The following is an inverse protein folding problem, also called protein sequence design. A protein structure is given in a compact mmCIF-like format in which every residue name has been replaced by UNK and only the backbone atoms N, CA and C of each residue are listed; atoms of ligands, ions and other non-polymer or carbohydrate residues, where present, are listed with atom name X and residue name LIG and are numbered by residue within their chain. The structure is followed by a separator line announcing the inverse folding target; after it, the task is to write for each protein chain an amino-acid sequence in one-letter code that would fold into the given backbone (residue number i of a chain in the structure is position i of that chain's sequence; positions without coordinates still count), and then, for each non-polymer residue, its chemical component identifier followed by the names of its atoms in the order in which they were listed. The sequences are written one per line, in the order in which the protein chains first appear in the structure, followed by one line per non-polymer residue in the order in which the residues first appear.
data_IF_430489354456
#
_entry.id   IF_430489354456
#
_cell.length_a   1.000
_cell.length_b   1.000
_cell.length_c   1.000
_cell.angle_alpha   90.00
_cell.angle_beta   90.00
_cell.angle_gamma   90.00
#
_symmetry.space_group_name_H-M   'P 1'
#
loop_
_entity.id
_entity.type
_entity.pdbx_description
1 polymer ?
#
# COMPACT_ATOMS: atom_id res chain seq x y z
N UNK A 1 -10.70 -27.99 -34.27
CA UNK A 1 -9.86 -27.02 -33.93
C UNK A 1 -11.06 -26.88 -32.42
N UNK A 2 -9.41 -27.44 -31.21
CA UNK A 2 -10.11 -26.82 -30.26
C UNK A 2 -9.65 -25.54 -29.35
N UNK A 3 -10.97 -24.07 -29.16
CA UNK A 3 -10.85 -23.04 -28.58
C UNK A 3 -9.93 -23.38 -27.60
N UNK A 4 -9.25 -22.38 -27.60
CA UNK A 4 -7.80 -22.14 -26.48
C UNK A 4 -8.88 -22.02 -25.34
N UNK A 5 -8.73 -22.84 -24.28
CA UNK A 5 -8.74 -22.57 -22.95
C UNK A 5 -8.70 -21.29 -22.26
N UNK A 6 -9.29 -19.96 -22.00
CA UNK A 6 -9.40 -19.06 -21.28
C UNK A 6 -9.82 -18.91 -20.07
N UNK A 7 -8.86 -19.30 -19.22
CA UNK A 7 -9.19 -19.50 -17.63
C UNK A 7 -10.05 -17.92 -17.05
N UNK A 8 -10.96 -17.89 -16.70
CA UNK A 8 -11.72 -17.19 -16.49
C UNK A 8 -11.16 -16.91 -14.97
N UNK A 9 -10.67 -16.30 -14.34
CA UNK A 9 -10.54 -16.03 -13.12
C UNK A 9 -11.53 -15.70 -12.10
N UNK A 10 -12.40 -16.34 -11.39
CA UNK A 10 -13.17 -15.86 -10.61
C UNK A 10 -13.12 -15.32 -9.40
N UNK A 11 -13.04 -14.19 -9.38
CA UNK A 11 -13.13 -12.88 -8.38
C UNK A 11 -13.95 -13.43 -7.17
N UNK A 12 -13.37 -14.00 -6.04
CA UNK A 12 -14.55 -14.44 -4.61
C UNK A 12 -15.32 -13.29 -4.30
N UNK A 13 -16.14 -13.13 -4.72
CA UNK A 13 -17.23 -12.26 -4.00
C UNK A 13 -17.03 -11.73 -2.68
N UNK A 14 -17.01 -10.45 -2.58
CA UNK A 14 -16.57 -9.75 -1.12
C UNK A 14 -17.71 -10.07 -0.60
N UNK A 15 -17.56 -10.31 0.56
CA UNK A 15 -18.90 -10.27 1.79
C UNK A 15 -19.33 -9.19 2.16
N UNK A 16 -20.47 -8.65 1.70
CA UNK A 16 -20.91 -7.38 2.18
C UNK A 16 -20.64 -7.12 3.50
N UNK A 17 -21.23 -6.06 4.05
CA UNK A 17 -20.71 -5.70 5.82
C UNK A 17 -22.05 -6.35 6.25
N UNK A 18 -23.12 -6.28 5.87
CA UNK A 18 -24.07 -6.70 6.23
C UNK A 18 -24.10 -8.41 6.57
N UNK A 19 -23.75 -9.02 5.90
CA UNK A 19 -23.51 -10.43 5.69
C UNK A 19 -22.18 -11.00 6.83
N UNK A 20 -21.09 -9.71 7.79
CA UNK A 20 -20.21 -10.34 8.35
C UNK A 20 -20.77 -10.93 9.28
N UNK A 21 -20.45 -12.29 9.52
CA UNK A 21 -20.97 -13.28 10.67
C UNK A 21 -20.10 -13.02 11.99
N UNK A 22 -18.47 -12.80 11.93
CA UNK A 22 -17.50 -12.52 12.42
C UNK A 22 -17.35 -11.69 12.98
N UNK A 23 -16.76 -11.46 14.38
CA UNK A 23 -16.55 -10.06 14.87
C UNK A 23 -15.24 -9.37 14.09
N UNK A 24 -14.50 -9.90 13.78
CA UNK A 24 -12.90 -9.72 12.81
C UNK A 24 -13.27 -8.74 11.86
N UNK A 25 -13.27 -7.38 11.72
CA UNK A 25 -12.99 -6.37 10.35
C UNK A 25 -12.08 -5.21 10.72
N UNK A 26 -12.00 -4.83 9.73
CA UNK A 26 -10.97 -3.70 9.77
C UNK A 26 -11.91 -2.18 9.37
N UNK A 27 -11.78 -1.31 10.00
CA UNK A 27 -12.18 -0.37 10.40
C UNK A 27 -11.55 0.74 9.50
N UNK A 28 -11.87 1.49 8.19
CA UNK A 28 -11.46 1.94 7.25
C UNK A 28 -11.83 3.94 7.33
N UNK A 29 -11.48 4.57 7.97
CA UNK A 29 -11.47 5.84 8.11
C UNK A 29 -10.96 7.30 6.56
N UNK A 30 -12.21 6.73 6.29
CA UNK A 30 -12.30 7.66 5.24
C UNK A 30 -12.02 9.28 4.95
N UNK A 31 -12.60 10.00 6.55
CA UNK A 31 -11.94 11.02 6.71
C UNK A 31 -10.62 11.52 7.13
N UNK A 32 -9.71 10.57 7.77
CA UNK A 32 -8.72 10.28 8.07
C UNK A 32 -7.37 10.55 6.38
N UNK A 33 -8.31 10.12 5.72
CA UNK A 33 -7.40 9.60 4.41
C UNK A 33 -7.74 11.07 3.63
N UNK A 34 -8.86 11.63 3.62
CA UNK A 34 -8.87 13.30 2.90
C UNK A 34 -8.03 13.94 3.76
N UNK A 35 -7.96 13.88 4.89
CA UNK A 35 -7.31 14.76 5.90
C UNK A 35 -5.48 14.78 5.45
N UNK A 36 -5.30 13.52 5.63
CA UNK A 36 -4.06 12.87 5.46
C UNK A 36 -3.77 13.84 3.70
N UNK A 37 -4.50 13.25 2.74
CA UNK A 37 -4.36 14.09 1.30
C UNK A 37 -3.95 15.39 1.16
N UNK A 38 -4.67 16.25 2.32
CA UNK A 38 -4.36 17.75 2.12
C UNK A 38 -3.29 18.09 2.73
N UNK A 39 -2.52 17.56 3.84
CA UNK A 39 -1.31 17.12 4.41
C UNK A 39 -0.36 17.11 3.36
N UNK A 40 0.10 15.78 2.60
CA UNK A 40 0.62 15.89 1.73
C UNK A 40 1.01 16.70 0.36
N UNK A 41 -0.48 17.46 0.21
CA UNK A 41 -0.56 18.18 -0.86
C UNK A 41 0.26 19.95 -0.41
N UNK A 42 0.23 20.10 0.78
CA UNK A 42 0.94 21.19 1.67
C UNK A 42 2.40 21.33 1.22
N UNK A 43 2.94 19.86 2.09
CA UNK A 43 4.50 19.24 1.82
C UNK A 43 4.89 18.71 -0.02
N UNK A 44 3.63 19.15 -0.67
CA UNK A 44 3.72 18.86 -2.24
C UNK A 44 4.52 20.07 -2.96
N UNK A 45 4.03 21.27 -2.22
CA UNK A 45 4.51 22.42 -2.82
C UNK A 45 3.92 22.82 -4.26
N UNK A 46 3.17 22.79 -4.88
CA UNK A 46 2.31 22.98 -5.76
C UNK A 46 2.53 21.56 -6.50
N UNK A 47 3.50 20.65 -7.07
CA UNK A 47 3.43 19.47 -7.67
C UNK A 47 1.97 19.13 -7.64
N UNK A 48 1.58 18.06 -8.50
CA UNK A 48 0.98 17.06 -8.47
C UNK A 48 0.98 15.95 -7.92
N UNK A 49 -0.64 15.92 -6.88
CA UNK A 49 -0.41 14.27 -6.17
C UNK A 49 -0.80 13.15 -6.97
N UNK A 50 -0.49 12.25 -7.11
CA UNK A 50 -0.69 11.00 -8.10
C UNK A 50 -1.00 9.96 -6.60
N UNK A 51 -1.67 9.48 -6.34
CA UNK A 51 -1.96 8.97 -5.24
C UNK A 51 -1.81 7.45 -5.52
N UNK A 52 -0.79 6.80 -4.58
CA UNK A 52 -0.11 5.17 -4.92
C UNK A 52 -1.48 4.37 -4.31
N UNK A 53 -1.81 3.54 -4.84
CA UNK A 53 -2.94 2.65 -4.24
C UNK A 53 -2.94 1.20 -4.84
N UNK A 54 -1.74 1.12 -5.02
CA UNK A 54 -1.72 -0.50 -5.54
C UNK A 54 -1.89 -1.20 -3.90
N UNK A 55 -1.64 -2.89 -4.06
CA UNK A 55 -2.14 -3.39 -3.23
C UNK A 55 -3.00 -3.66 -2.47
N UNK A 56 -4.59 -3.14 -3.19
CA UNK A 56 -5.65 -2.92 -3.07
C UNK A 56 -5.85 -1.64 -1.69
N UNK A 57 -5.43 -0.82 -2.06
CA UNK A 57 -4.83 0.49 -1.94
C UNK A 57 -4.08 0.04 -0.08
N UNK A 58 -3.38 -0.57 -0.23
CA UNK A 58 -2.35 -0.96 1.20
C UNK A 58 -2.86 -2.21 1.93
N UNK A 59 -4.29 -2.54 1.48
CA UNK A 59 -4.71 -3.16 2.17
C UNK A 59 -6.55 -2.08 2.29
N UNK A 60 -6.95 -1.19 2.17
CA UNK A 60 -7.66 -0.66 2.38
C UNK A 60 -9.02 -0.64 1.76
N UNK A 61 -8.76 -1.40 0.49
CA UNK A 61 -9.62 -1.62 -0.16
C UNK A 61 -9.88 -0.67 -1.03
N UNK A 62 -9.01 -0.45 -2.64
CA UNK A 62 -8.82 0.25 -3.43
C UNK A 62 -10.17 1.16 -4.48
N UNK A 63 -11.44 0.28 -4.34
CA UNK A 63 -12.43 1.04 -4.81
C UNK A 63 -12.68 2.47 -3.80
N UNK A 64 -12.74 1.97 -2.99
CA UNK A 64 -13.34 2.95 -1.99
C UNK A 64 -12.52 4.03 -1.45
N UNK A 65 -11.11 3.42 -1.50
CA UNK A 65 -10.38 4.76 -1.26
C UNK A 65 -9.90 5.53 -2.48
N UNK A 66 -10.26 5.10 -3.53
CA UNK A 66 -10.00 5.87 -4.78
C UNK A 66 -11.28 6.87 -4.69
N UNK A 67 -12.37 6.13 -4.73
CA UNK A 67 -13.19 6.88 -5.22
C UNK A 67 -13.45 8.35 -4.00
N UNK A 68 -12.95 8.54 -3.17
CA UNK A 68 -12.62 9.17 -2.11
C UNK A 68 -11.64 10.06 -2.26
N UNK A 69 -10.79 9.99 -2.67
CA UNK A 69 -9.48 10.45 -2.93
C UNK A 69 -9.70 11.78 -5.08
N UNK A 70 -10.97 10.72 -5.58
CA UNK A 70 -11.10 11.28 -6.77
C UNK A 70 -12.16 12.56 -6.53
N UNK A 71 -13.37 12.23 -5.74
CA UNK A 71 -14.17 13.60 -4.97
C UNK A 71 -13.11 14.72 -4.27
N UNK A 72 -12.35 14.00 -3.92
CA UNK A 72 -10.84 15.15 -3.01
C UNK A 72 -10.30 15.52 -3.96
N UNK A 73 -10.04 15.59 -5.53
CA UNK A 73 -9.70 16.03 -6.49
C UNK A 73 -8.26 15.59 -6.35
N UNK A 74 -7.37 14.25 -6.26
CA UNK A 74 -6.19 13.79 -6.74
C UNK A 74 -6.21 13.97 -7.89
N UNK A 75 -4.81 14.40 -8.73
CA UNK A 75 -4.34 14.38 -9.97
C UNK A 75 -4.51 13.29 -10.83
N UNK A 76 -4.30 11.92 -10.00
CA UNK A 76 -3.96 11.13 -10.37
C UNK A 76 -3.67 9.40 -9.64
N UNK A 77 -3.91 8.89 -10.00
CA UNK A 77 -3.56 7.43 -9.61
C UNK A 77 -2.29 6.58 -9.84
N UNK A 78 -1.42 6.20 -8.50
CA UNK A 78 -0.68 5.00 -9.32
C UNK A 78 -0.72 3.70 -8.94
N UNK A 79 -0.82 2.49 -9.45
CA UNK A 79 -1.09 1.20 -9.55
C UNK A 79 0.15 0.51 -9.69
N UNK A 80 -0.02 -0.90 -9.21
CA UNK A 80 1.69 -1.61 -9.34
C UNK A 80 0.98 -2.74 -10.74
N UNK A 81 -0.08 -2.91 -10.78
CA UNK A 81 -0.34 -3.84 -12.11
C UNK A 81 -1.26 -3.66 -12.97
N UNK A 82 -1.41 -3.82 -13.99
CA UNK A 82 -2.80 -3.31 -14.70
C UNK A 82 -4.17 -4.30 -14.63
N UNK A 83 -3.99 -5.30 -13.61
CA UNK A 83 -5.02 -5.80 -12.99
C UNK A 83 -5.84 -4.51 -11.89
N UNK A 84 -4.74 -4.15 -11.04
CA UNK A 84 -5.26 -3.06 -10.03
C UNK A 84 -6.20 -2.19 -10.90
N UNK A 85 -5.61 -1.38 -11.98
CA UNK A 85 -6.17 -0.54 -13.08
C UNK A 85 -8.03 -0.72 -13.30
N UNK A 86 -7.79 -2.27 -13.67
CA UNK A 86 -8.88 -2.80 -14.79
C UNK A 86 -9.86 -2.68 -13.42
N UNK A 87 -9.50 -3.09 -12.07
CA UNK A 87 -10.86 -3.01 -11.06
C UNK A 87 -10.81 -1.60 -10.57
N UNK A 88 -9.74 -0.79 -10.67
CA UNK A 88 -10.30 0.91 -10.60
C UNK A 88 -11.53 1.28 -11.81
N UNK A 89 -10.98 1.01 -13.18
CA UNK A 89 -11.78 1.48 -13.70
C UNK A 89 -13.32 0.80 -14.13
N UNK A 90 -13.11 -0.47 -13.58
CA UNK A 90 -14.67 -1.27 -13.12
C UNK A 90 -15.12 -0.60 -12.24
N UNK A 91 -14.49 0.00 -11.34
CA UNK A 91 -15.22 0.68 -9.79
C UNK A 91 -15.86 2.28 -10.35
N UNK A 92 -15.64 2.76 -12.03
CA UNK A 92 -15.88 3.49 -11.98
C UNK A 92 -14.95 5.09 -11.75
N UNK A 93 -13.93 4.40 -11.46
CA UNK A 93 -12.98 5.85 -11.33
C UNK A 93 -12.33 6.43 -13.02
N UNK A 94 -12.96 7.39 -13.05
CA UNK A 94 -12.36 8.15 -14.64
C UNK A 94 -10.77 9.20 -14.60
N UNK A 95 -10.42 9.37 -13.03
CA UNK A 95 -9.14 10.09 -13.39
C UNK A 95 -7.74 9.56 -13.72
N UNK A 96 -6.56 9.92 -14.34
CA UNK A 96 -5.36 9.06 -14.75
C UNK A 96 -4.83 8.16 -13.97
N UNK A 97 -4.98 7.28 -14.72
CA UNK A 97 -4.27 5.74 -13.60
C UNK A 97 -2.61 5.76 -14.21
N UNK A 98 -1.63 5.53 -13.50
CA UNK A 98 -0.49 5.38 -13.95
C UNK A 98 -0.38 3.72 -13.39
N UNK A 99 0.35 2.70 -14.31
CA UNK A 99 0.64 1.24 -14.72
C UNK A 99 1.91 1.24 -14.13
N UNK A 100 2.95 1.51 -12.86
CA UNK A 100 3.78 1.46 -12.56
C UNK A 100 4.89 0.51 -12.40
N UNK A 101 4.37 -1.02 -12.99
CA UNK A 101 5.29 -2.07 -12.66
C UNK A 101 5.39 -2.19 -13.67
N UNK A 102 5.28 -2.06 -14.82
CA UNK A 102 5.74 -2.02 -16.63
C UNK A 102 4.69 -3.22 -17.29
N UNK A 103 4.52 -3.61 -18.02
CA UNK A 103 3.69 -4.78 -18.94
C UNK A 103 4.01 -5.80 -18.92
N UNK A 104 3.11 -6.88 -18.46
CA UNK A 104 3.79 -8.36 -18.44
C UNK A 104 2.70 -8.98 -19.65
N UNK A 105 2.93 -10.06 -19.76
CA UNK A 105 2.16 -10.56 -21.11
C UNK A 105 1.25 -9.83 -22.05
N UNK A 106 0.61 -10.18 -22.82
CA UNK A 106 -0.38 -9.82 -24.14
C UNK A 106 -0.91 -9.11 -23.98
N UNK A 107 -1.87 -8.55 -22.90
CA UNK A 107 -2.78 -8.14 -22.92
C UNK A 107 -2.47 -6.16 -22.79
N UNK A 108 -1.91 -5.68 -23.95
CA UNK A 108 -1.60 -4.20 -24.00
C UNK A 108 -2.66 -3.86 -24.77
N UNK A 109 -3.50 -4.20 -25.33
CA UNK A 109 -4.59 -3.75 -26.04
C UNK A 109 -5.97 -3.20 -24.71
N UNK A 110 -5.99 -3.84 -23.43
CA UNK A 110 -6.49 -3.43 -22.25
C UNK A 110 -6.07 -2.02 -21.80
N UNK A 111 -4.86 -2.30 -21.73
CA UNK A 111 -4.20 -0.48 -21.56
C UNK A 111 -5.01 0.47 -22.01
N UNK A 112 -4.54 0.19 -23.75
CA UNK A 112 -5.76 1.83 -24.47
C UNK A 112 -7.00 1.60 -23.93
N UNK A 113 -7.65 0.49 -24.17
CA UNK A 113 -9.32 0.50 -24.11
C UNK A 113 -9.66 0.95 -23.06
N UNK A 114 -8.60 1.19 -21.74
CA UNK A 114 -9.02 1.62 -20.62
C UNK A 114 -8.84 2.91 -20.40
N UNK A 115 -7.98 3.32 -21.09
CA UNK A 115 -7.42 4.84 -21.20
C UNK A 115 -6.17 5.32 -19.94
N UNK A 116 -5.43 4.06 -19.74
CA UNK A 116 -4.42 3.92 -18.61
C UNK A 116 -2.96 4.56 -19.14
N UNK A 117 -2.30 4.93 -18.46
CA UNK A 117 -1.00 5.32 -18.82
C UNK A 117 0.12 4.02 -18.36
N UNK A 118 0.85 3.46 -18.86
CA UNK A 118 1.51 2.56 -18.87
C UNK A 118 3.06 3.38 -18.72
N UNK A 119 3.59 2.57 -17.46
CA UNK A 119 5.07 2.92 -17.58
C UNK A 119 5.54 1.75 -18.29
N UNK A 120 7.05 2.42 -19.21
CA UNK A 120 7.43 1.77 -19.90
C UNK A 120 9.11 1.09 -19.78
N UNK A 121 9.80 0.92 -20.07
CA UNK A 121 11.69 0.63 -19.52
C UNK A 121 12.30 0.34 -20.68
N UNK A 122 11.97 -0.38 -21.53
CA UNK A 122 12.55 -0.54 -22.40
C UNK A 122 11.99 -0.82 -24.22
N UNK A 123 12.45 -0.55 -24.96
CA UNK A 123 11.98 -0.28 -26.78
C UNK A 123 11.48 -1.02 -27.09
N UNK A 124 11.67 -3.04 -26.29
CA UNK A 124 10.39 -3.38 -26.60
C UNK A 124 9.15 -3.39 -26.71
N UNK A 125 8.96 -2.85 -25.16
CA UNK A 125 7.49 -2.29 -24.76
C UNK A 125 7.05 -1.11 -25.10
N UNK A 126 7.58 -0.28 -25.70
CA UNK A 126 7.73 1.06 -26.62
C UNK A 126 6.80 0.14 -27.54
N UNK A 127 7.92 -0.27 -28.72
CA UNK A 127 7.55 -1.39 -30.10
C UNK A 127 6.22 -2.38 -29.98
N UNK A 128 5.73 -3.07 -28.80
CA UNK A 128 4.71 -3.22 -28.76
C UNK A 128 3.35 -2.61 -28.87
N UNK A 129 3.36 -1.16 -28.15
CA UNK A 129 2.66 0.27 -27.83
C UNK A 129 2.35 0.35 -29.16
N UNK A 130 3.27 0.73 -29.91
CA UNK A 130 3.68 1.47 -31.37
C UNK A 130 2.46 0.56 -32.16
N UNK A 131 2.86 -0.32 -31.90
CA UNK A 131 2.31 -1.55 -32.80
C UNK A 131 0.49 -1.68 -32.93
N UNK A 132 0.04 -1.99 -32.02
CA UNK A 132 -1.04 -1.52 -31.41
C UNK A 132 -2.05 -0.16 -32.08
N UNK A 133 -1.34 0.66 -31.85
CA UNK A 133 -2.07 1.72 -32.21
C UNK A 133 -2.01 2.11 -33.45
N UNK A 134 -1.00 1.32 -33.79
CA UNK A 134 -0.80 1.40 -35.94
C UNK A 134 -1.96 0.57 -36.42
N UNK A 135 -2.41 -0.21 -35.27
CA UNK A 135 -3.68 -1.43 -35.97
C UNK A 135 -4.43 -0.77 -35.87
N UNK A 136 -5.24 0.31 -35.22
CA UNK A 136 -6.34 1.33 -35.10
C UNK A 136 -6.85 1.41 -33.91
N UNK A 137 -6.11 0.64 -32.92
CA UNK A 137 -6.65 0.11 -31.70
C UNK A 137 -7.00 1.65 -30.66
N UNK A 138 -5.99 2.95 -30.96
CA UNK A 138 -6.32 3.95 -30.93
C UNK A 138 -6.37 5.40 -31.60
N UNK A 139 -7.03 6.22 -31.40
CA UNK A 139 -7.19 7.58 -31.65
C UNK A 139 -5.81 8.59 -31.56
N UNK A 140 -4.69 8.38 -31.76
CA UNK A 140 -3.78 9.23 -31.95
C UNK A 140 -2.58 8.62 -30.79
N UNK A 141 -1.38 9.44 -30.64
CA UNK A 141 -0.38 8.64 -29.49
C UNK A 141 -1.01 8.31 -28.48
N UNK A 142 -0.39 7.16 -28.21
CA UNK A 142 -0.21 6.74 -26.70
C UNK A 142 0.33 7.35 -25.76
N UNK A 143 0.30 8.04 -24.71
CA UNK A 143 0.66 8.54 -24.07
C UNK A 143 0.89 7.57 -22.83
N UNK A 144 2.93 7.46 -22.31
CA UNK A 144 3.87 6.36 -21.45
C UNK A 144 4.55 7.60 -20.39
N UNK A 145 4.72 7.23 -19.79
CA UNK A 145 5.92 7.43 -18.84
C UNK A 145 7.00 6.67 -18.26
N UNK A 146 8.00 7.72 -19.46
CA UNK A 146 9.52 6.53 -19.44
C UNK A 146 9.78 6.28 -18.10
N UNK A 147 10.07 5.09 -17.80
CA UNK A 147 10.93 5.13 -16.50
C UNK A 147 12.78 4.75 -16.41
N UNK A 148 13.31 5.46 -15.83
CA UNK A 148 14.98 5.37 -15.98
C UNK A 148 15.09 4.98 -14.72
N UNK A 149 16.29 4.11 -14.80
CA UNK A 149 17.04 3.50 -12.69
C UNK A 149 18.08 4.52 -13.00
N UNK A 150 17.79 5.53 -11.53
CA UNK A 150 18.80 6.37 -10.79
C UNK A 150 19.18 5.61 -10.00
N UNK A 151 19.24 4.38 -9.73
CA UNK A 151 20.00 3.29 -8.98
C UNK A 151 19.53 1.93 -7.71
N UNK A 152 18.29 2.21 -8.02
CA UNK A 152 17.39 1.05 -7.33
C UNK A 152 17.80 -0.30 -7.73
N UNK A 153 18.31 -0.45 -9.07
CA UNK A 153 18.67 -1.57 -10.30
C UNK A 153 17.72 -2.39 -9.55
N UNK A 154 15.90 -2.11 -10.14
CA UNK A 154 14.68 -2.92 -10.43
C UNK A 154 14.59 -3.24 -11.77
N UNK A 155 14.25 -1.33 -12.12
CA UNK A 155 13.25 -1.76 -13.05
C UNK A 155 13.47 -0.27 -13.53
N UNK A 156 13.82 0.12 -15.22
CA UNK A 156 13.96 1.41 -15.59
C UNK A 156 14.95 0.94 -16.59
N UNK A 157 15.63 1.84 -17.89
CA UNK A 157 16.44 2.57 -18.73
C UNK A 157 17.65 2.69 -17.69
N UNK A 158 18.79 1.82 -17.82
CA UNK A 158 20.15 2.34 -17.09
C UNK A 158 20.00 3.79 -18.12
N UNK A 159 21.08 4.68 -16.72
CA UNK A 159 22.01 5.44 -17.52
C UNK A 159 22.73 5.33 -19.24
N UNK A 160 23.47 4.07 -18.80
CA UNK A 160 24.28 3.89 -19.44
C UNK A 160 23.61 3.34 -20.97
N UNK A 161 22.42 2.81 -21.15
CA UNK A 161 21.35 2.52 -22.50
C UNK A 161 20.27 3.67 -22.48
N UNK A 162 20.90 4.90 -21.78
CA UNK A 162 19.69 5.77 -22.00
C UNK A 162 20.02 6.48 -23.67
N UNK A 163 21.10 6.85 -23.69
CA UNK A 163 21.50 7.47 -24.93
C UNK A 163 20.89 6.89 -26.00
N UNK A 164 21.39 5.40 -26.77
CA UNK A 164 20.32 4.52 -27.19
C UNK A 164 18.80 4.16 -27.21
N UNK A 165 18.25 4.57 -25.95
CA UNK A 165 16.95 4.49 -26.12
C UNK A 165 16.15 5.92 -26.50
N UNK A 166 17.22 6.82 -26.08
CA UNK A 166 16.98 8.23 -26.72
C UNK A 166 16.19 8.72 -27.98
N UNK A 167 17.29 7.97 -28.67
CA UNK A 167 17.90 7.92 -30.14
C UNK A 167 16.89 7.42 -30.77
N UNK A 168 16.38 6.35 -30.25
CA UNK A 168 15.58 4.88 -31.09
C UNK A 168 14.02 5.91 -30.75
N UNK A 169 13.59 6.54 -29.50
CA UNK A 169 12.48 7.28 -29.36
C UNK A 169 11.82 7.63 -30.78
N UNK A 170 12.29 8.63 -31.28
CA UNK A 170 12.20 8.98 -32.42
C UNK A 170 11.09 7.98 -33.69
N UNK A 171 11.74 7.19 -33.49
CA UNK A 171 11.56 5.50 -34.56
C UNK A 171 9.65 5.33 -34.56
N UNK A 172 9.38 5.83 -32.70
CA UNK A 172 8.02 5.02 -32.51
C UNK A 172 6.81 6.47 -32.48
N UNK A 173 6.31 7.45 -33.27
CA UNK A 173 5.88 8.41 -33.34
C UNK A 173 4.31 8.26 -32.56
N UNK A 174 3.98 7.14 -33.20
CA UNK A 174 2.60 6.55 -32.15
C UNK A 174 3.02 6.14 -30.87
N UNK A 175 3.88 6.95 -29.82
CA UNK A 175 4.12 6.61 -28.31
C UNK A 175 5.02 7.98 -28.11
N UNK A 176 3.69 8.86 -27.10
CA UNK A 176 4.25 9.98 -26.70
C UNK A 176 5.12 10.08 -25.28
N UNK A 177 6.33 9.76 -24.93
CA UNK A 177 6.56 10.19 -23.34
C UNK A 177 6.27 11.62 -23.11
N UNK A 178 4.90 11.04 -22.56
CA UNK A 178 4.17 12.43 -21.25
C UNK A 178 5.37 12.51 -19.78
N UNK A 179 5.41 11.23 -19.61
CA UNK A 179 6.25 11.64 -18.34
C UNK A 179 7.96 11.08 -18.02
N UNK A 180 8.45 11.56 -17.06
CA UNK A 180 9.47 11.13 -16.76
C UNK A 180 9.52 10.34 -14.91
N UNK A 181 9.92 9.25 -14.85
CA UNK A 181 10.19 8.84 -13.96
C UNK A 181 11.32 8.25 -13.21
N UNK A 182 11.49 8.33 -11.89
CA UNK A 182 12.84 7.64 -11.02
C UNK A 182 11.83 7.24 -10.11
N UNK A 183 12.45 6.33 -9.33
CA UNK A 183 12.06 6.00 -7.67
C UNK A 183 13.31 5.84 -6.63
N UNK A 184 13.45 7.01 -5.67
CA UNK A 184 14.28 7.14 -4.84
C UNK A 184 14.58 5.83 -3.82
N UNK A 185 15.54 4.75 -3.72
CA UNK A 185 15.79 3.93 -2.84
C UNK A 185 15.71 4.15 -1.54
N UNK A 186 16.68 5.05 -1.24
CA UNK A 186 17.27 5.56 0.27
C UNK A 186 16.28 6.97 0.56
N UNK A 187 15.45 7.35 0.27
CA UNK A 187 14.51 8.85 0.77
C UNK A 187 14.59 8.47 2.44
N UNK A 188 14.12 7.42 2.84
CA UNK A 188 14.30 7.16 4.47
C UNK A 188 15.36 6.62 5.16
N UNK A 189 16.56 7.17 4.58
CA UNK A 189 17.65 6.88 4.79
C UNK A 189 18.26 7.87 5.74
N UNK A 190 19.19 7.55 6.59
CA UNK A 190 19.68 9.05 7.30
C UNK A 190 20.36 9.90 6.79
N UNK A 191 21.24 9.21 5.82
CA UNK A 191 22.12 10.21 4.51
C UNK A 191 21.05 10.50 3.49
N UNK A 192 21.65 11.48 3.14
CA UNK A 192 20.64 11.48 1.80
C UNK A 192 21.68 11.83 0.60
N UNK A 193 22.80 10.99 0.87
CA UNK A 193 24.08 11.21 -0.30
C UNK A 193 23.36 10.71 -1.47
N UNK A 194 22.97 9.32 -1.18
CA UNK A 194 22.44 8.15 -2.39
C UNK A 194 20.99 9.29 -3.00
N UNK A 195 20.21 9.76 -2.00
CA UNK A 195 19.12 10.55 -2.92
C UNK A 195 19.92 11.79 -3.67
N UNK A 196 20.98 12.30 -3.06
CA UNK A 196 21.31 13.50 -3.60
C UNK A 196 21.42 13.07 -5.51
N UNK A 197 22.63 11.73 -4.99
CA UNK A 197 22.84 10.81 -6.13
C UNK A 197 21.89 10.56 -7.20
N UNK A 198 21.19 9.96 -6.53
CA UNK A 198 19.84 9.75 -7.66
C UNK A 198 18.70 10.87 -8.30
N UNK A 199 18.75 12.28 -7.57
CA UNK A 199 18.54 13.25 -8.19
C UNK A 199 19.31 14.15 -9.36
N UNK A 200 20.59 13.61 -9.41
CA UNK A 200 21.71 14.40 -9.97
C UNK A 200 21.44 13.41 -11.48
N UNK A 201 21.58 12.23 -11.42
CA UNK A 201 21.49 10.93 -12.64
C UNK A 201 19.68 11.29 -13.19
N UNK A 202 19.02 11.30 -12.42
CA UNK A 202 17.98 11.89 -12.86
C UNK A 202 17.39 13.32 -13.81
N UNK A 203 18.48 14.04 -13.46
CA UNK A 203 18.50 15.54 -13.90
C UNK A 203 19.20 15.69 -15.65
N UNK A 204 20.44 14.83 -15.24
CA UNK A 204 20.99 13.94 -16.01
C UNK A 204 20.34 13.81 -17.10
N UNK A 205 19.11 12.78 -17.15
CA UNK A 205 18.46 11.61 -17.98
C UNK A 205 17.74 12.56 -18.70
N UNK A 206 16.88 13.57 -17.99
CA UNK A 206 16.36 15.01 -18.34
C UNK A 206 17.06 15.51 -19.50
N UNK A 207 18.16 15.89 -19.01
CA UNK A 207 18.93 16.87 -20.60
C UNK A 207 18.98 15.77 -21.45
N UNK A 208 19.62 14.71 -21.41
CA UNK A 208 20.10 14.10 -22.62
C UNK A 208 18.70 13.33 -23.36
N UNK A 209 17.61 13.12 -22.58
CA UNK A 209 16.57 13.23 -23.41
C UNK A 209 16.04 14.20 -24.78
N UNK A 210 16.36 15.84 -23.69
CA UNK A 210 15.37 16.75 -24.41
C UNK A 210 16.84 17.17 -25.36
N UNK A 211 17.82 16.71 -25.04
CA UNK A 211 18.59 16.68 -26.69
C UNK A 211 18.24 15.90 -27.72
N UNK A 212 17.75 14.68 -27.33
CA UNK A 212 16.86 14.09 -28.52
C UNK A 212 15.74 14.32 -28.78
N UNK A 213 15.44 15.55 -28.60
CA UNK A 213 13.91 15.94 -28.62
C UNK A 213 12.72 15.41 -28.15
N UNK A 214 12.93 14.61 -26.98
CA UNK A 214 12.01 13.45 -25.72
C UNK A 214 11.85 14.87 -24.55
N UNK A 215 10.85 15.88 -24.85
CA UNK A 215 10.03 16.57 -23.59
C UNK A 215 9.36 16.16 -22.88
N UNK A 216 9.24 15.48 -21.93
CA UNK A 216 8.60 14.50 -20.75
C UNK A 216 7.38 15.81 -20.24
N UNK A 217 6.08 15.97 -20.11
CA UNK A 217 5.54 16.76 -19.88
C UNK A 217 5.28 16.81 -18.02
N UNK A 218 5.68 15.25 -17.64
CA UNK A 218 5.50 15.90 -15.90
C UNK A 218 6.75 14.45 -15.73
N UNK A 219 7.81 15.20 -14.85
CA UNK A 219 8.70 14.87 -14.11
C UNK A 219 8.59 14.21 -13.12
N UNK A 220 8.56 13.06 -12.31
CA UNK A 220 8.42 12.68 -10.80
C UNK A 220 9.13 11.60 -10.17
N UNK A 221 9.79 11.49 -9.34
CA UNK A 221 10.77 10.97 -8.40
C UNK A 221 10.33 10.92 -6.88
N UNK A 222 9.61 11.37 -6.46
CA UNK A 222 9.30 11.56 -4.89
C UNK A 222 8.10 10.74 -4.48
N UNK A 223 8.39 9.46 -3.43
CA UNK A 223 7.95 9.17 -2.62
C UNK A 223 7.17 9.27 -1.35
N UNK A 224 6.48 8.89 -0.41
CA UNK A 224 6.16 9.44 0.72
C UNK A 224 7.34 10.17 1.61
N UNK A 225 8.51 9.35 1.80
CA UNK A 225 9.79 9.27 2.24
C UNK A 225 10.48 11.17 1.75
N UNK A 226 10.39 11.30 0.66
CA UNK A 226 10.89 12.27 0.01
C UNK A 226 9.78 13.66 -0.10
N UNK A 227 8.53 13.33 -0.01
CA UNK A 227 7.78 14.02 0.16
C UNK A 227 7.79 14.98 1.75
N UNK A 228 7.96 13.93 2.62
CA UNK A 228 7.84 13.99 3.90
C UNK A 228 9.74 15.02 4.32
N UNK A 229 10.28 14.83 3.98
CA UNK A 229 11.34 15.69 3.99
C UNK A 229 11.99 16.60 2.96
N UNK A 230 11.17 16.94 2.06
CA UNK A 230 11.02 18.01 1.32
C UNK A 230 12.55 18.16 0.06
N UNK A 231 12.10 18.92 -1.17
CA UNK A 231 13.45 18.70 -1.96
C UNK A 231 13.33 18.07 -2.87
N UNK A 232 12.52 17.23 -3.38
CA UNK A 232 12.32 16.55 -4.43
C UNK A 232 11.14 16.44 -5.39
N UNK A 233 10.04 17.34 -4.89
CA UNK A 233 8.73 17.54 -5.38
C UNK A 233 9.33 18.39 -6.90
N UNK A 234 9.25 17.32 -7.98
CA UNK A 234 9.17 17.80 -9.26
C UNK A 234 7.84 18.61 -9.88
N UNK A 235 7.49 18.24 -11.01
CA UNK A 235 6.29 18.17 -11.10
C UNK A 235 5.25 17.25 -10.53
N UNK A 236 5.17 16.37 -10.38
CA UNK A 236 4.41 15.40 -9.85
C UNK A 236 4.93 14.67 -8.52
N UNK A 237 4.19 14.15 -7.21
CA UNK A 237 4.71 13.52 -6.01
C UNK A 237 3.69 12.08 -6.03
N UNK A 238 4.30 11.56 -5.57
CA UNK A 238 4.02 9.57 -5.59
C UNK A 238 3.74 9.60 -3.98
N UNK A 239 2.23 10.21 -3.12
CA UNK A 239 2.21 9.38 -1.89
C UNK A 239 1.93 8.10 -1.57
N UNK A 240 2.56 6.97 -1.05
CA UNK A 240 1.82 5.90 -0.79
C UNK A 240 1.27 5.87 0.46
N UNK A 241 2.27 5.11 1.41
CA UNK A 241 2.38 4.85 2.81
C UNK A 241 1.76 6.13 3.92
N UNK A 242 2.03 7.58 3.23
CA UNK A 242 1.33 8.69 3.92
C UNK A 242 0.77 9.11 4.16
N UNK A 243 -0.89 8.64 2.61
CA UNK A 243 -1.81 8.45 2.38
C UNK A 243 -2.84 8.14 3.66
N UNK A 244 -2.16 6.48 4.03
CA UNK A 244 -2.74 5.61 4.89
C UNK A 244 -2.23 6.27 6.71
N UNK A 245 -1.54 7.38 6.83
CA UNK A 245 -1.64 7.94 7.85
C UNK A 245 -0.30 7.28 8.61
N UNK A 246 0.92 6.89 7.99
CA UNK A 246 1.75 6.26 8.49
C UNK A 246 3.09 6.92 7.60
N UNK A 247 4.10 7.54 8.21
CA UNK A 247 5.25 8.01 7.46
C UNK A 247 6.65 6.99 7.54
N UNK A 248 7.33 7.14 6.86
CA UNK A 248 8.63 5.96 7.09
C UNK A 248 9.07 6.60 8.05
N UNK A 249 10.24 5.50 9.19
CA UNK A 249 10.76 6.52 10.53
C UNK A 249 11.77 7.13 10.07
N UNK A 250 11.48 8.34 9.37
CA UNK A 250 12.60 8.84 9.09
C UNK A 250 12.11 10.48 9.83
N UNK A 251 13.26 10.59 11.23
CA UNK A 251 13.41 11.33 11.91
C UNK A 251 12.59 12.53 11.72
N UNK A 252 11.90 12.39 13.53
CA UNK A 252 11.73 13.88 13.97
C UNK A 252 10.46 14.77 13.14
N UNK A 253 10.24 14.38 12.08
CA UNK A 253 9.60 15.60 10.88
C UNK A 253 7.97 16.14 11.35
N UNK A 254 7.96 17.50 11.53
CA UNK A 254 6.77 17.62 11.98
C UNK A 254 5.67 16.73 10.83
N UNK A 255 5.49 16.66 9.95
CA UNK A 255 4.45 15.61 9.09
C UNK A 255 4.12 14.70 9.41
N UNK A 256 4.90 14.12 10.21
CA UNK A 256 4.60 12.63 11.12
C UNK A 256 3.74 12.67 11.61
N UNK A 257 3.71 13.99 12.27
CA UNK A 257 2.65 14.54 13.41
C UNK A 257 1.07 14.77 13.06
N UNK A 258 1.15 15.04 11.70
CA UNK A 258 -0.09 15.61 11.12
C UNK A 258 -0.54 14.90 10.50
N UNK A 259 -0.37 13.43 10.20
CA UNK A 259 -0.45 12.23 9.63
C UNK A 259 -2.07 11.63 10.45
N UNK A 260 -2.72 10.93 10.01
CA UNK A 260 -4.36 10.42 11.17
C UNK A 260 -3.96 8.56 10.23
N UNK A 261 -3.59 7.85 11.11
CA UNK A 261 -3.86 6.35 10.98
C UNK A 261 -5.40 6.31 9.75
N UNK A 262 -5.51 5.29 9.25
CA UNK A 262 -6.46 5.30 8.52
C UNK A 262 -7.44 3.59 8.60
N UNK A 263 -6.81 3.23 9.09
CA UNK A 263 -6.82 1.53 9.50
C UNK A 263 -7.37 1.69 10.52
N UNK A 264 -8.18 0.73 11.56
CA UNK A 264 -8.12 0.23 13.00
C UNK A 264 -8.68 -1.31 12.34
N UNK A 265 -8.03 -2.58 13.37
CA UNK A 265 -8.61 -4.09 13.05
C UNK A 265 -8.85 -4.02 14.23
N UNK A 266 -10.08 -4.53 14.79
CA UNK A 266 -10.96 -4.94 15.76
C UNK A 266 -11.45 -6.27 15.28
N UNK A 267 -11.63 -6.83 16.66
CA UNK A 267 -12.55 -8.27 16.91
C UNK A 267 -13.07 -8.35 18.14
N UNK A 268 -13.53 -9.61 18.58
CA UNK A 268 -14.41 -9.76 20.03
C UNK A 268 -13.37 -11.07 20.81
N UNK A 269 -13.57 -10.88 21.88
CA UNK A 269 -13.18 -12.19 22.79
C UNK A 269 -14.42 -13.33 22.73
N UNK A 270 -13.88 -14.72 21.99
CA UNK A 270 -15.05 -15.59 21.54
C UNK A 270 -14.92 -16.53 22.54
N UNK A 271 -13.93 -16.51 23.63
CA UNK A 271 -13.84 -17.44 24.71
C UNK A 271 -12.82 -16.75 25.77
N UNK A 272 -12.98 -17.28 27.19
CA UNK A 272 -12.52 -17.63 27.99
C UNK A 272 -11.84 -18.51 29.10
N UNK A 273 -11.01 -18.85 29.13
CA UNK A 273 -10.21 -20.03 30.12
C UNK A 273 -9.12 -19.72 31.15
N UNK A 274 -9.67 -20.19 32.43
CA UNK A 274 -8.88 -19.87 33.10
C UNK A 274 -7.53 -21.33 33.20
N UNK A 275 -6.78 -21.21 34.17
CA UNK A 275 -5.44 -22.51 33.23
C UNK A 275 -4.42 -21.88 34.93
N UNK A 276 -4.04 -23.16 35.24
CA UNK A 276 -3.45 -23.05 36.37
C UNK A 276 -2.14 -23.00 36.21
N UNK A 277 -1.38 -22.95 37.07
CA UNK A 277 0.18 -23.13 36.96
C UNK A 277 0.87 -23.96 36.06
N UNK A 278 1.88 -24.10 35.05
CA UNK A 278 2.56 -24.59 34.34
C UNK A 278 1.24 -25.20 33.18
N UNK A 279 0.66 -25.07 33.20
CA UNK A 279 -0.75 -24.95 32.01
C UNK A 279 -0.26 -24.15 30.30
N UNK A 280 0.15 -25.30 29.18
CA UNK A 280 0.83 -24.79 28.18
C UNK A 280 -0.50 -24.47 27.13
N UNK A 281 -0.31 -23.02 26.53
CA UNK A 281 -1.37 -22.31 25.73
C UNK A 281 -0.59 -22.12 24.19
N UNK A 282 -1.65 -22.48 23.10
CA UNK A 282 -1.49 -23.03 21.89
C UNK A 282 -0.40 -24.05 21.79
N UNK A 283 -0.17 -24.12 20.11
CA UNK A 283 0.50 -24.93 19.49
C UNK A 283 1.99 -25.06 19.92
N UNK A 284 2.49 -26.12 20.00
CA UNK A 284 3.70 -26.74 20.70
C UNK A 284 4.22 -26.05 22.15
N UNK A 285 3.12 -25.48 23.09
CA UNK A 285 3.20 -25.08 24.31
C UNK A 285 4.29 -24.15 24.49
N UNK A 286 5.10 -23.46 23.63
CA UNK A 286 5.86 -21.82 23.81
C UNK A 286 5.46 -21.38 24.96
N UNK A 287 4.09 -20.78 25.00
CA UNK A 287 3.92 -20.35 26.24
C UNK A 287 3.03 -20.90 27.43
N UNK A 288 3.81 -20.76 28.76
CA UNK A 288 3.44 -21.97 29.62
C UNK A 288 2.83 -20.82 31.18
N UNK A 289 1.85 -20.80 31.75
CA UNK A 289 1.34 -20.28 32.39
C UNK A 289 2.32 -20.20 33.44
N UNK A 290 2.71 -19.34 34.14
CA UNK A 290 4.04 -18.96 35.30
C UNK A 290 2.96 -19.12 36.79
N UNK A 291 1.66 -18.53 36.56
CA UNK A 291 0.53 -18.27 37.36
C UNK A 291 -0.69 -18.99 37.19
N UNK A 292 -1.58 -18.80 37.96
CA UNK A 292 -3.10 -19.25 37.67
C UNK A 292 -3.16 -17.81 36.65
N UNK A 293 -3.64 -18.25 35.44
CA UNK A 293 -3.53 -17.29 34.27
C UNK A 293 -5.38 -17.11 33.63
N UNK A 294 -5.31 -16.16 33.02
CA UNK A 294 -6.86 -16.16 32.45
C UNK A 294 -6.32 -15.97 31.09
N UNK A 295 -7.09 -16.56 30.00
CA UNK A 295 -6.42 -16.86 28.95
C UNK A 295 -8.13 -16.58 27.99
N UNK A 296 -8.06 -15.33 27.05
CA UNK A 296 -9.04 -14.82 26.15
C UNK A 296 -8.31 -15.36 24.69
N UNK A 297 -9.47 -16.04 24.14
CA UNK A 297 -9.18 -16.49 22.30
C UNK A 297 -9.90 -15.41 21.75
N UNK A 298 -9.42 -15.26 21.03
CA UNK A 298 -9.98 -14.27 19.42
C UNK A 298 -10.09 -14.90 18.39
N UNK A 299 -10.99 -14.48 17.64
CA UNK A 299 -11.14 -15.54 16.24
C UNK A 299 -10.10 -14.16 14.87
N UNK A 300 -8.99 -14.37 15.27
CA UNK A 300 -8.02 -13.51 14.17
C UNK A 300 -6.97 -14.23 14.19
N UNK A 301 -6.41 -14.86 13.34
CA UNK A 301 -4.76 -15.48 13.45
C UNK A 301 -4.44 -14.84 11.55
N UNK A 302 -3.40 -15.92 11.21
CA UNK A 302 -2.36 -15.91 10.45
C UNK A 302 -2.95 -15.41 8.86
N UNK A 303 -3.90 -16.42 8.67
CA UNK A 303 -4.51 -16.14 7.60
C UNK A 303 -5.58 -14.79 7.54
N UNK A 304 -5.88 -14.59 8.78
CA UNK A 304 -6.39 -13.01 8.40
C UNK A 304 -5.55 -11.51 8.78
N UNK A 305 -4.13 -12.18 8.75
CA UNK A 305 -3.12 -11.55 8.69
C UNK A 305 -2.27 -10.66 10.05
N UNK A 306 -2.75 -11.54 11.10
CA UNK A 306 -2.23 -11.34 12.42
C UNK A 306 -0.67 -12.06 12.08
N UNK A 307 0.27 -11.63 12.27
CA UNK A 307 1.48 -12.41 11.56
C UNK A 307 1.86 -13.41 12.70
N UNK A 308 2.49 -14.86 12.07
CA UNK A 308 2.84 -15.39 13.38
C UNK A 308 3.77 -15.25 14.21
N UNK A 309 4.24 -13.99 13.83
CA UNK A 309 5.94 -13.98 14.66
C UNK A 309 5.27 -13.24 15.79
N UNK A 310 4.25 -12.35 15.99
CA UNK A 310 3.35 -12.04 16.65
C UNK A 310 3.43 -12.73 18.45
N UNK A 311 3.19 -14.55 17.99
CA UNK A 311 3.38 -15.24 19.15
C UNK A 311 4.36 -14.91 20.32
N UNK A 312 3.99 -14.99 21.35
CA UNK A 312 4.99 -14.31 22.66
C UNK A 312 5.58 -12.61 22.20
N UNK A 313 5.25 -12.44 21.96
CA UNK A 313 5.87 -11.02 21.62
C UNK A 313 5.09 -9.83 21.33
N UNK A 314 3.62 -9.51 20.46
CA UNK A 314 2.76 -8.91 20.07
C UNK A 314 1.80 -8.59 21.25
N UNK A 315 0.81 -7.45 21.62
CA UNK A 315 -0.08 -7.83 22.32
C UNK A 315 -1.15 -7.41 21.62
N UNK A 316 -2.25 -7.18 22.05
CA UNK A 316 -3.86 -6.66 21.39
C UNK A 316 -4.39 -5.56 22.52
N UNK A 317 -5.54 -4.72 22.43
CA UNK A 317 -6.03 -3.90 23.27
C UNK A 317 -7.00 -4.64 23.73
N UNK A 318 -7.72 -4.53 25.07
CA UNK A 318 -8.47 -5.25 25.76
C UNK A 318 -8.82 -4.30 26.75
N UNK A 319 -10.05 -3.83 26.76
CA UNK A 319 -11.02 -2.53 27.68
C UNK A 319 -10.11 -1.76 28.39
N UNK A 320 -9.43 -1.21 26.68
CA UNK A 320 -8.61 0.26 26.90
C UNK A 320 -7.16 -0.19 28.08
N UNK A 321 -6.36 -1.37 27.52
CA UNK A 321 -5.06 -1.77 28.10
C UNK A 321 -4.41 -3.03 27.12
N UNK A 322 -3.25 -3.24 27.42
CA UNK A 322 -2.58 -4.19 26.30
C UNK A 322 -2.30 -5.66 27.33
N UNK A 323 -2.95 -6.36 26.53
CA UNK A 323 -3.21 -7.86 26.99
C UNK A 323 -2.08 -8.58 25.34
N UNK A 324 -1.31 -9.27 26.11
CA UNK A 324 0.36 -9.82 25.83
C UNK A 324 -0.47 -11.52 24.57
N UNK A 325 0.01 -11.02 23.76
CA UNK A 325 -0.11 -12.47 23.27
C UNK A 325 0.05 -13.45 23.42
N UNK A 326 -0.15 -14.49 23.63
CA UNK A 326 0.36 -15.89 24.10
C UNK A 326 0.49 -16.88 23.43
N UNK A 327 1.51 -18.13 23.63
CA UNK A 327 1.62 -19.05 22.85
C UNK A 327 1.47 -18.73 21.31
N UNK A 328 1.83 -19.69 20.44
CA UNK A 328 1.79 -19.49 19.15
C UNK A 328 0.50 -18.86 18.08
N UNK A 329 0.56 -18.09 17.58
CA UNK A 329 -1.02 -17.57 16.63
C UNK A 329 -1.03 -18.87 15.29
N UNK A 330 -2.26 -19.10 15.60
CA UNK A 330 -2.87 -20.21 14.50
C UNK A 330 -3.46 -19.62 13.36
N UNK A 331 -4.08 -20.70 12.18
CA UNK A 331 -4.43 -19.68 11.00
C UNK A 331 -5.26 -18.89 11.46
N UNK A 332 -6.31 -19.29 12.42
CA UNK A 332 -7.76 -18.41 12.53
C UNK A 332 -7.84 -18.31 14.02
N UNK A 333 -7.20 -17.96 15.18
CA UNK A 333 -7.12 -17.73 16.32
C UNK A 333 -6.22 -17.27 16.82
N UNK A 334 -6.16 -16.51 18.26
CA UNK A 334 -4.97 -16.21 18.77
C UNK A 334 -5.40 -16.06 20.24
N UNK A 335 -4.94 -16.70 21.07
CA UNK A 335 -4.70 -16.16 22.65
C UNK A 335 -4.14 -15.03 23.01
N UNK A 336 -4.65 -14.59 24.01
CA UNK A 336 -4.42 -13.20 24.50
C UNK A 336 -4.10 -13.53 26.24
N UNK A 337 -3.42 -12.93 26.95
CA UNK A 337 -3.37 -13.37 28.42
C UNK A 337 -3.85 -12.00 29.01
N UNK A 338 -4.78 -12.22 29.90
CA UNK A 338 -6.24 -11.10 30.03
C UNK A 338 -5.86 -11.08 31.74
N UNK A 339 -5.25 -11.50 32.59
CA UNK A 339 -5.24 -12.36 34.03
C UNK A 339 -5.29 -10.90 34.64
N UNK A 340 -4.45 -9.84 34.40
CA UNK A 340 -4.34 -8.75 34.65
C UNK A 340 -5.32 -7.58 34.27
N UNK A 341 -6.58 -7.96 33.29
CA UNK A 341 -7.55 -7.00 33.18
C UNK A 341 -8.45 -7.45 33.62
N UNK A 342 -8.78 -6.70 34.72
CA UNK A 342 -9.99 -6.68 35.47
C UNK A 342 -11.29 -6.64 34.58
N UNK A 343 -11.98 -6.96 35.24
CA UNK A 343 -13.71 -7.62 34.53
C UNK A 343 -13.62 -7.86 33.08
N UNK A 344 -12.60 -8.42 32.31
CA UNK A 344 -11.98 -9.01 31.09
C UNK A 344 -13.16 -10.32 30.73
N UNK A 345 -14.39 -9.85 29.92
CA UNK A 345 -15.67 -10.93 29.55
C UNK A 345 -15.68 -11.06 27.88
N UNK A 346 -16.62 -12.29 28.25
CA UNK A 346 -16.74 -12.88 26.04
C UNK A 346 -17.38 -11.82 26.06
N UNK A 347 -16.85 -11.39 24.28
CA UNK A 347 -17.34 -10.32 23.90
C UNK A 347 -17.19 -8.71 24.00
N UNK A 348 -16.27 -8.95 24.96
CA UNK A 348 -15.06 -7.65 25.28
C UNK A 348 -14.84 -7.20 23.60
N UNK A 349 -14.59 -6.13 23.51
CA UNK A 349 -13.90 -5.70 22.34
C UNK A 349 -12.25 -6.19 22.43
N UNK A 350 -11.85 -5.93 21.30
CA UNK A 350 -10.18 -6.85 20.70
C UNK A 350 -9.57 -5.56 20.29
N UNK A 351 -8.74 -4.74 20.03
CA UNK A 351 -7.91 -3.98 18.73
C UNK A 351 -6.67 -4.58 18.59
N UNK A 352 -6.52 -5.45 17.30
CA UNK A 352 -5.39 -5.40 17.57
C UNK A 352 -4.36 -4.51 16.44
N UNK A 353 -4.63 -3.72 16.05
CA UNK A 353 -4.20 -2.20 15.64
C UNK A 353 -5.41 -1.19 15.61
N UNK A 354 -4.51 -0.27 16.10
CA UNK A 354 -5.24 0.90 16.33
C UNK A 354 -5.29 1.73 17.76
N UNK A 355 -6.25 2.18 17.61
CA UNK A 355 -6.58 3.22 19.26
C UNK A 355 -7.41 2.29 20.00
N UNK A 356 -7.79 2.06 21.09
CA UNK A 356 -9.08 1.37 22.22
C UNK A 356 -9.35 2.76 23.32
N UNK A 357 -10.03 3.28 23.61
CA UNK A 357 -10.81 3.62 24.75
C UNK A 357 -11.31 2.83 25.54
N UNK A 358 -11.47 2.46 26.73
CA UNK A 358 -12.38 1.63 27.69
C UNK A 358 -12.02 1.83 28.81
N UNK A 359 -12.89 1.11 29.70
CA UNK A 359 -12.89 1.61 31.01
C UNK A 359 -11.55 1.48 32.42
N UNK A 360 -10.61 1.01 31.48
CA UNK A 360 -9.58 0.67 32.38
C UNK A 360 -8.33 1.91 31.55
N UNK A 361 -8.67 2.40 30.75
CA UNK A 361 -7.44 3.67 29.98
C UNK A 361 -7.63 3.60 28.75
N UNK A 362 -7.00 4.28 28.18
CA UNK A 362 -6.82 4.50 26.56
C UNK A 362 -5.42 4.03 26.27
N UNK A 363 -4.99 3.24 25.16
CA UNK A 363 -3.75 2.79 25.09
C UNK A 363 -4.02 2.90 22.94
N UNK A 364 -3.23 2.98 22.25
CA UNK A 364 -2.84 2.90 20.61
C UNK A 364 -1.91 1.25 20.83
N UNK A 365 -2.29 0.79 19.79
CA UNK A 365 -1.05 0.00 19.13
C UNK A 365 -0.67 -0.07 17.53
N UNK A 366 0.35 0.75 17.69
CA UNK A 366 0.28 1.43 15.87
C UNK A 366 0.97 0.23 15.00
N UNK A 367 0.65 0.56 13.45
CA UNK A 367 1.45 -0.52 12.49
C UNK A 367 2.82 -0.65 12.65
N UNK A 368 3.31 0.43 12.94
CA UNK A 368 5.10 0.37 13.15
C UNK A 368 5.48 -0.33 14.78
N UNK A 369 4.42 -0.34 15.67
CA UNK A 369 4.86 -1.69 16.50
C UNK A 369 4.76 -2.80 16.30
N UNK A 370 3.53 -3.29 15.79
CA UNK A 370 3.48 -4.19 15.21
C UNK A 370 4.65 -4.96 13.77
N UNK A 371 5.13 -4.52 13.48
CA UNK A 371 6.58 -4.30 12.16
C UNK A 371 7.24 -4.87 12.98
N UNK A 372 7.77 -3.73 13.99
CA UNK A 372 9.05 -4.65 14.82
C UNK A 372 8.67 -5.39 15.49
N UNK A 373 7.34 -5.91 16.47
CA UNK A 373 7.00 -7.06 16.89
C UNK A 373 6.93 -8.59 16.10
N UNK A 374 7.01 -8.01 14.98
CA UNK A 374 6.95 -9.19 13.88
C UNK A 374 8.12 -9.37 12.51
N UNK A 375 9.46 -8.44 12.97
CA UNK A 375 10.69 -8.39 12.75
C UNK A 375 10.29 -7.82 11.18
N UNK A 376 9.66 -6.80 10.46
CA UNK A 376 9.15 -6.52 9.00
C UNK A 376 9.05 -4.54 8.96
N UNK A 377 8.50 -4.57 8.24
CA UNK A 377 8.02 -2.98 7.80
C UNK A 377 6.26 -2.79 7.98
N UNK A 378 5.95 -1.75 8.60
CA UNK A 378 4.47 -1.20 8.40
C UNK A 378 3.22 -1.50 7.33
N UNK A 379 4.19 -1.99 6.02
CA UNK A 379 3.91 -1.63 4.78
C UNK A 379 3.34 -2.97 4.71
N UNK A 380 4.26 -4.20 5.19
CA UNK A 380 3.73 -5.97 5.17
C UNK A 380 2.13 -5.85 6.21
N UNK A 381 2.60 -5.36 7.62
CA UNK A 381 1.13 -5.20 8.39
C UNK A 381 0.48 -4.65 8.10
N UNK A 382 0.23 -3.82 6.94
CA UNK A 382 -1.08 -3.36 6.11
C UNK A 382 -1.90 -4.05 5.26
N UNK A 383 -0.59 -4.59 4.36
CA UNK A 383 -1.09 -5.55 3.36
C UNK A 383 -1.75 -6.96 3.56
N UNK A 384 -0.66 -7.14 5.12
CA UNK A 384 -1.01 -8.51 5.13
C UNK A 384 -2.53 -8.83 5.17
N UNK A 385 -3.16 -7.81 6.11
CA UNK A 385 -4.57 -8.05 6.24
C UNK A 385 -5.70 -8.22 5.28
N UNK A 386 -6.28 -9.58 5.29
CA UNK A 386 -6.64 -10.01 4.44
C UNK A 386 -7.93 -9.72 4.10
N UNK A 387 -8.05 -10.44 2.82
CA UNK A 387 -9.76 -10.28 2.31
C UNK A 387 -10.47 -11.04 2.98
N UNK A 388 -10.36 -11.57 3.72
CA UNK A 388 -11.48 -12.69 4.87
C UNK A 388 -12.05 -11.41 6.41
N UNK A 389 -11.14 -10.24 6.62
CA UNK A 389 -10.98 -9.37 7.18
C UNK A 389 -12.11 -8.77 6.67
N UNK A 390 -13.22 -8.50 6.47
CA UNK A 390 -14.24 -7.20 5.65
C UNK A 390 -13.73 -5.41 6.27
N UNK A 391 -14.00 -4.84 5.27
CA UNK A 391 -13.84 -3.73 5.27
C UNK A 391 -15.22 -3.07 5.31
N UNK A 392 -15.12 -2.26 6.53
CA UNK A 392 -16.23 -1.47 6.95
C UNK A 392 -15.67 0.17 6.78
N UNK A 393 -16.61 1.20 5.77
CA UNK A 393 -15.69 2.26 5.60
C UNK A 393 -16.92 3.17 6.50
N UNK A 394 -15.88 4.03 7.30
CA UNK A 394 -16.68 5.52 8.50
C UNK A 394 -16.66 6.50 7.17
N UNK A 395 -17.58 6.93 6.58
CA UNK A 395 -17.60 8.57 6.59
C UNK A 395 -18.35 9.37 7.61
N UNK A 396 -18.10 10.51 7.47
CA UNK A 396 -18.66 11.31 8.83
C UNK A 396 -20.13 11.49 8.34
#
# INVERSE_FOLDING_TARGET
MTQPFIPRVLRPRRAAPADAVRPTRAEINLEALRHNLRVVRKYAAGAQVWAVIKADAYGHGAAAVARTLERSRVDGFCVALLEEAIELREAGIVAPILVMGGHYGSAHDEVIARGLIPVVHDLGQVAAFARLVRSGNAQGPLDVHLKVDTGMARLGVTMQNLPEVAAKLAEYPEVRISGLMSHLASADAPSLEETAGAMARFEEATVLLSRHGVCPGARHVANSAAIIRGGASLDAVRPGIALFGLAPRVLGVPLTRELKPVMRVRTEVVALRDVDVGACVGYGGTWRASRPSRIATIPMGYADGLSRQLGDRGHALVRGKRAPIVGAVSMDMAMLDVTDIAGASQRDEVVVLGAQEGPLGRECIGADEIADSAATISWEILTSISRRVPRFYRQP
#
